data_IF_256989708542
#
_entry.id   IF_256989708542
#
_cell.length_a   1.000
_cell.length_b   1.000
_cell.length_c   1.000
_cell.angle_alpha   90.00
_cell.angle_beta   90.00
_cell.angle_gamma   90.00
#
_symmetry.space_group_name_H-M   'P 1'
#
loop_
_entity.id
_entity.type
_entity.pdbx_description
1 polymer ?
#
# COMPACT_ATOMS: atom_id res chain seq x y z
N UNK A 1 24.96 -0.33 13.30
CA UNK A 1 23.68 -0.17 13.91
C UNK A 1 23.06 -1.70 13.90
N UNK A 2 22.28 -1.57 14.89
CA UNK A 2 22.33 -3.72 15.21
C UNK A 2 20.77 -4.09 14.05
N UNK A 3 21.35 -5.00 13.66
CA UNK A 3 19.96 -5.31 12.93
C UNK A 3 19.02 -5.91 13.09
N UNK A 4 17.50 -5.63 12.44
CA UNK A 4 16.19 -5.54 12.75
C UNK A 4 15.83 -7.14 11.66
N UNK A 5 14.90 -8.08 12.76
CA UNK A 5 14.66 -9.30 11.41
C UNK A 5 13.39 -9.09 11.27
N UNK A 6 12.71 -8.72 9.57
CA UNK A 6 11.89 -9.16 9.35
C UNK A 6 11.31 -10.07 8.66
N UNK A 7 10.11 -10.72 9.18
CA UNK A 7 10.25 -12.13 8.34
C UNK A 7 11.39 -12.79 8.67
N UNK A 8 11.64 -13.52 7.29
CA UNK A 8 13.04 -14.30 7.49
C UNK A 8 14.61 -13.97 7.38
N UNK A 9 13.98 -12.35 6.85
CA UNK A 9 15.34 -11.77 6.68
C UNK A 9 15.85 -10.77 7.49
N UNK A 10 17.35 -10.53 7.77
CA UNK A 10 17.85 -9.82 8.89
C UNK A 10 18.46 -8.54 8.19
N UNK A 11 18.22 -7.25 8.25
CA UNK A 11 18.00 -5.84 7.88
C UNK A 11 19.20 -4.83 8.19
N UNK A 12 19.99 -4.40 8.05
CA UNK A 12 21.26 -3.67 8.27
C UNK A 12 22.25 -3.73 7.49
N UNK A 13 23.61 -2.93 8.81
CA UNK A 13 24.93 -2.96 8.50
C UNK A 13 25.34 -4.37 8.23
N UNK A 14 26.33 -4.64 6.43
CA UNK A 14 27.05 -5.73 6.10
C UNK A 14 26.00 -6.83 5.94
N UNK A 15 24.56 -6.27 5.74
CA UNK A 15 23.73 -7.61 5.10
C UNK A 15 23.28 -6.72 3.54
N UNK A 16 22.45 -7.67 3.17
CA UNK A 16 22.18 -7.64 1.71
C UNK A 16 20.73 -6.74 1.87
N UNK A 17 20.63 -5.51 0.48
CA UNK A 17 19.82 -4.59 0.72
C UNK A 17 17.80 -5.21 0.58
N UNK A 18 17.17 -5.09 1.50
CA UNK A 18 15.70 -5.64 1.74
C UNK A 18 14.75 -4.42 0.67
N UNK A 19 14.57 -5.16 -0.67
CA UNK A 19 13.59 -4.67 -1.35
C UNK A 19 12.12 -4.67 -1.09
N UNK A 20 11.72 -3.67 -0.74
CA UNK A 20 10.26 -3.45 -0.57
C UNK A 20 9.47 -3.25 -1.82
N UNK A 21 8.45 -3.61 -3.14
CA UNK A 21 7.89 -3.54 -4.11
C UNK A 21 6.62 -2.82 -3.50
N UNK A 22 6.41 -1.29 -3.67
CA UNK A 22 5.36 -0.86 -2.92
C UNK A 22 4.02 -0.91 -3.86
N UNK A 23 2.96 -1.76 -3.30
CA UNK A 23 1.77 -1.94 -4.46
C UNK A 23 0.69 -0.85 -3.99
N UNK A 24 0.61 0.08 -3.00
CA UNK A 24 0.37 1.01 -2.49
C UNK A 24 -1.33 0.73 -2.65
N UNK A 25 -1.94 1.59 -3.11
CA UNK A 25 -3.47 1.65 -4.17
C UNK A 25 -3.52 1.17 -5.22
N UNK A 26 -2.15 0.70 -5.98
CA UNK A 26 -2.09 0.41 -7.44
C UNK A 26 -3.17 -0.64 -7.84
N UNK A 27 -3.64 -1.31 -6.76
CA UNK A 27 -4.88 -2.49 -7.16
C UNK A 27 -5.90 -1.62 -7.56
N UNK A 28 -6.06 -0.37 -7.59
CA UNK A 28 -7.62 0.50 -8.15
C UNK A 28 -8.71 -0.36 -8.08
N UNK A 29 -8.97 -0.57 -6.46
CA UNK A 29 -9.80 -1.63 -6.00
C UNK A 29 -10.74 -2.65 -6.82
N UNK A 30 -9.84 -3.23 -7.66
CA UNK A 30 -9.84 -5.18 -8.01
C UNK A 30 -8.61 -6.06 -7.61
N UNK A 31 -9.50 -7.05 -6.61
CA UNK A 31 -8.87 -8.18 -5.76
C UNK A 31 -7.79 -8.67 -7.22
N UNK A 32 -7.64 -9.28 -8.42
CA UNK A 32 -7.78 -10.19 -9.25
C UNK A 32 -6.02 -8.81 -9.54
N UNK A 33 -6.26 -7.69 -9.54
CA UNK A 33 -4.91 -6.90 -9.56
C UNK A 33 -4.05 -6.49 -8.51
N UNK A 34 -4.51 -6.54 -7.43
CA UNK A 34 -3.91 -6.86 -5.74
C UNK A 34 -3.30 -8.16 -6.38
N UNK A 35 -3.61 -9.37 -6.43
CA UNK A 35 -3.03 -10.40 -6.37
C UNK A 35 -1.82 -10.52 -7.50
N UNK A 36 -1.96 -9.50 -8.48
CA UNK A 36 -1.03 -9.80 -9.52
C UNK A 36 -0.14 -9.17 -9.52
N UNK A 37 -0.11 -7.98 -8.56
CA UNK A 37 0.95 -7.09 -7.83
C UNK A 37 1.66 -7.86 -7.34
N UNK A 38 1.34 -9.31 -6.09
CA UNK A 38 2.02 -9.56 -5.14
C UNK A 38 2.83 -10.59 -6.55
N UNK A 39 2.14 -11.07 -7.30
CA UNK A 39 2.74 -12.27 -7.92
C UNK A 39 4.36 -11.27 -8.79
N UNK A 40 4.10 -10.26 -9.29
CA UNK A 40 5.35 -9.62 -9.83
C UNK A 40 5.78 -8.94 -9.24
N UNK A 41 5.73 -8.56 -8.39
CA UNK A 41 7.16 -8.34 -6.85
C UNK A 41 7.74 -9.68 -6.87
N UNK A 42 7.29 -11.02 -6.15
CA UNK A 42 7.38 -12.40 -6.35
C UNK A 42 8.50 -12.25 -7.48
N UNK A 43 8.10 -12.23 -8.33
CA UNK A 43 8.93 -12.70 -10.09
C UNK A 43 10.11 -11.76 -10.11
N UNK A 44 9.84 -10.64 -9.72
CA UNK A 44 11.00 -10.00 -9.87
C UNK A 44 11.93 -9.98 -8.61
N UNK A 45 11.97 -10.66 -7.54
CA UNK A 45 13.04 -11.22 -6.60
C UNK A 45 12.66 -9.73 -5.56
N UNK A 46 11.43 -8.92 -5.02
CA UNK A 46 11.22 -8.46 -4.06
C UNK A 46 11.42 -9.17 -2.73
N UNK A 47 11.94 -8.40 -1.80
CA UNK A 47 11.86 -9.56 -0.22
C UNK A 47 10.36 -9.09 0.25
N UNK A 48 9.87 -7.99 -0.25
CA UNK A 48 8.26 -8.17 0.48
C UNK A 48 7.41 -6.78 -0.32
N UNK A 49 6.34 -7.13 -0.43
CA UNK A 49 5.20 -6.20 -1.07
C UNK A 49 4.37 -5.90 -0.05
N UNK A 50 4.21 -5.02 -0.33
CA UNK A 50 3.29 -3.61 0.66
C UNK A 50 2.57 -3.08 -0.03
N UNK A 51 1.30 -3.22 1.29
CA UNK A 51 -0.05 -2.45 0.68
C UNK A 51 -0.14 -1.26 1.64
N UNK A 52 -1.16 -0.36 1.19
CA UNK A 52 -1.64 0.43 2.23
C UNK A 52 -2.82 0.09 2.63
N UNK A 53 -2.69 0.63 4.33
CA UNK A 53 -4.04 0.08 4.75
C UNK A 53 -4.40 1.31 5.83
N UNK A 54 -5.74 2.15 5.71
CA UNK A 54 -6.21 3.15 5.83
C UNK A 54 -7.74 3.46 5.71
N UNK A 55 -8.51 4.38 6.32
CA UNK A 55 -9.63 4.93 6.00
C UNK A 55 -9.37 6.06 5.55
N UNK A 56 -10.40 7.07 4.10
CA UNK A 56 -10.08 8.35 4.52
C UNK A 56 -10.41 9.45 5.47
N UNK A 57 -11.35 8.65 6.23
CA UNK A 57 -12.03 9.00 7.49
C UNK A 57 -10.50 8.83 8.72
N UNK A 58 -9.81 8.08 8.58
CA UNK A 58 -8.46 8.22 9.74
C UNK A 58 -8.00 8.44 9.34
N UNK A 59 -7.78 9.12 8.00
CA UNK A 59 -5.81 9.09 7.66
C UNK A 59 -5.90 10.49 7.42
N UNK A 60 -7.47 11.49 7.36
CA UNK A 60 -7.66 13.04 6.76
C UNK A 60 -8.87 13.65 7.29
N UNK A 61 -8.74 14.52 8.11
CA UNK A 61 -10.13 16.12 8.57
C UNK A 61 -10.89 15.98 7.07
N UNK A 62 -12.48 15.82 7.80
CA UNK A 62 -13.40 15.77 7.25
C UNK A 62 -13.58 17.58 6.87
N UNK A 63 -12.68 18.37 7.34
CA UNK A 63 -12.66 19.87 7.06
C UNK A 63 -11.06 19.94 6.02
N UNK A 64 -10.22 18.62 5.74
CA UNK A 64 -8.97 19.29 5.10
C UNK A 64 -9.58 20.33 3.53
N UNK A 65 -8.62 20.46 2.90
CA UNK A 65 -8.60 21.37 1.61
C UNK A 65 -9.22 20.33 0.71
N UNK A 66 -9.39 20.46 -0.63
CA UNK A 66 -9.64 19.77 -1.92
C UNK A 66 -8.07 19.78 -2.07
N UNK A 67 -8.17 18.33 -3.25
CA UNK A 67 -6.88 18.04 -4.09
C UNK A 67 -7.02 18.69 -5.15
N UNK A 68 -6.88 20.00 -5.51
CA UNK A 68 -7.76 21.30 -6.75
C UNK A 68 -6.19 20.30 -7.72
N UNK A 69 -5.12 20.07 -7.42
CA UNK A 69 -4.47 19.37 -8.33
C UNK A 69 -4.88 18.04 -9.38
N UNK A 70 -5.67 17.66 -8.95
CA UNK A 70 -6.49 16.03 -9.45
C UNK A 70 -7.63 16.79 -10.31
N UNK A 71 -7.95 17.46 -10.48
CA UNK A 71 -8.77 17.84 -11.90
C UNK A 71 -10.71 17.09 -10.88
N UNK A 72 -11.51 17.02 -11.78
CA UNK A 72 -12.49 16.48 -11.72
C UNK A 72 -12.25 15.32 -10.25
N UNK A 73 -11.55 14.25 -10.04
CA UNK A 73 -11.06 13.54 -9.01
C UNK A 73 -10.99 14.62 -7.46
N UNK A 74 -10.38 15.51 -7.38
CA UNK A 74 -9.97 16.71 -6.78
C UNK A 74 -11.56 17.46 -6.37
N UNK A 75 -12.48 17.29 -7.14
CA UNK A 75 -14.07 17.86 -6.72
C UNK A 75 -14.96 17.12 -5.48
N UNK A 76 -14.09 16.20 -5.17
CA UNK A 76 -14.83 15.90 -3.78
C UNK A 76 -13.90 15.77 -2.71
N UNK A 77 -14.69 15.58 -1.66
CA UNK A 77 -13.97 15.26 -0.09
C UNK A 77 -12.78 14.60 -0.12
N UNK A 78 -11.52 14.77 0.22
CA UNK A 78 -10.51 13.95 0.53
C UNK A 78 -10.54 12.95 1.01
N UNK A 79 -11.31 12.54 2.23
CA UNK A 79 -11.60 11.15 2.73
C UNK A 79 -12.17 10.02 1.89
N UNK A 80 -13.63 10.84 1.24
CA UNK A 80 -14.02 10.25 0.06
C UNK A 80 -13.61 9.36 -0.83
N UNK A 81 -12.66 10.26 -1.60
CA UNK A 81 -11.54 9.56 -2.67
C UNK A 81 -10.70 8.44 -1.97
N UNK A 82 -10.31 9.28 -0.88
CA UNK A 82 -9.14 7.94 -0.16
C UNK A 82 -9.83 6.87 0.24
N UNK A 83 -11.36 7.09 1.08
CA UNK A 83 -11.93 5.56 0.71
C UNK A 83 -12.48 4.84 -0.40
N UNK A 84 -12.11 5.50 -1.52
CA UNK A 84 -11.78 4.78 -2.80
C UNK A 84 -10.77 3.93 -3.53
N UNK A 85 -9.64 4.38 -3.07
CA UNK A 85 -8.56 3.90 -2.92
C UNK A 85 -7.67 2.87 -1.95
N UNK A 86 -8.10 2.87 -0.48
CA UNK A 86 -8.27 2.13 0.17
C UNK A 86 -8.19 0.50 -0.01
N UNK A 87 -7.23 0.21 0.73
CA UNK A 87 -7.27 -1.70 0.67
C UNK A 87 -8.25 -2.19 1.01
N UNK A 88 -9.05 -2.78 0.90
CA UNK A 88 -10.60 -3.12 1.51
C UNK A 88 -9.66 -4.00 2.86
N UNK A 89 -10.21 -4.18 4.00
CA UNK A 89 -9.69 -5.01 5.52
C UNK A 89 -9.34 -6.31 5.41
N UNK A 90 -10.58 -6.91 4.43
CA UNK A 90 -11.07 -8.20 4.37
C UNK A 90 -10.53 -8.98 3.69
N UNK A 91 -9.41 -8.10 2.33
CA UNK A 91 -9.07 -8.58 1.70
C UNK A 91 -7.29 -9.44 2.37
N UNK A 92 -7.17 -8.06 3.03
CA UNK A 92 -5.46 -8.32 3.85
C UNK A 92 -5.49 -10.18 4.48
N UNK A 93 -6.13 -10.65 5.08
CA UNK A 93 -6.00 -12.21 5.39
C UNK A 93 -5.38 -12.71 3.91
N UNK A 94 -6.13 -12.57 2.77
CA UNK A 94 -6.00 -13.33 1.74
C UNK A 94 -4.76 -13.13 0.67
N UNK A 95 -3.93 -11.62 1.34
CA UNK A 95 -2.95 -11.18 0.51
C UNK A 95 -2.04 -11.33 1.20
N UNK A 96 -1.75 -12.05 2.39
CA UNK A 96 -0.92 -12.02 3.67
C UNK A 96 -0.32 -13.45 3.44
N UNK A 97 -1.34 -14.44 3.22
CA UNK A 97 -1.44 -15.76 2.94
C UNK A 97 0.00 -16.22 2.23
#
# INVERSE_FOLDING_TARGET
MNPVDIGPRSVGEGRPCYVIAEAGSNHGRDLAVAHRLVDVAADAGADAVKFQTYTGRDLYSTRAPRFDYLGELGERPVHELLDDLALPREWQPELAA
#
